data_IF_472831489073
#
_entry.id   IF_472831489073
#
_cell.length_a   1.000
_cell.length_b   1.000
_cell.length_c   1.000
_cell.angle_alpha   90.00
_cell.angle_beta   90.00
_cell.angle_gamma   90.00
#
_symmetry.space_group_name_H-M   'P 1'
#
loop_
_entity.id
_entity.type
_entity.pdbx_description
1 polymer ?
#
# COMPACT_ATOMS: atom_id res chain seq x y z
N UNK A 1 -23.21 4.50 65.24
CA UNK A 1 -22.17 3.57 65.40
C UNK A 1 -22.42 3.11 63.66
N UNK A 2 -22.72 3.85 62.66
CA UNK A 2 -21.36 3.74 61.60
C UNK A 2 -20.94 2.83 60.95
N UNK A 3 -21.25 2.31 60.04
CA UNK A 3 -21.10 1.40 58.76
C UNK A 3 -19.65 1.48 58.16
N UNK A 4 -19.19 0.54 57.94
CA UNK A 4 -17.86 0.32 56.84
C UNK A 4 -17.86 1.13 55.54
N UNK A 5 -17.28 2.01 54.94
CA UNK A 5 -16.96 2.69 54.10
C UNK A 5 -16.23 1.58 53.62
N UNK A 6 -16.37 0.70 52.38
CA UNK A 6 -15.44 -0.19 51.80
C UNK A 6 -15.37 1.30 50.24
N UNK A 7 -13.93 1.41 50.22
CA UNK A 7 -13.47 2.46 49.40
C UNK A 7 -13.83 1.48 48.44
N UNK A 8 -14.34 1.90 46.92
CA UNK A 8 -14.86 1.79 45.63
C UNK A 8 -13.57 2.32 45.34
N UNK A 9 -12.43 1.43 44.42
CA UNK A 9 -11.35 1.38 43.42
C UNK A 9 -12.24 1.87 42.61
N UNK A 10 -12.12 3.49 41.72
CA UNK A 10 -12.28 3.44 40.41
C UNK A 10 -10.78 3.17 39.91
N UNK A 11 -10.90 2.01 39.05
CA UNK A 11 -9.77 1.45 38.14
C UNK A 11 -9.80 2.60 37.07
N UNK A 12 -8.72 3.57 37.47
CA UNK A 12 -8.13 4.60 36.24
C UNK A 12 -7.76 3.50 35.04
N UNK A 13 -9.11 3.27 34.28
CA UNK A 13 -8.32 3.09 32.50
C UNK A 13 -7.56 3.78 32.16
N UNK A 14 -6.00 3.22 32.20
CA UNK A 14 -5.06 3.73 31.76
C UNK A 14 -5.02 3.77 30.13
N UNK A 15 -5.92 4.65 29.66
CA UNK A 15 -5.89 4.28 27.75
C UNK A 15 -4.69 3.89 27.45
N UNK A 16 -3.71 2.46 27.44
CA UNK A 16 -3.08 2.38 26.79
C UNK A 16 -2.75 3.03 25.29
N UNK A 17 -1.86 3.78 25.30
CA UNK A 17 -1.37 4.76 24.30
C UNK A 17 -1.46 3.51 22.87
N UNK A 18 -2.18 4.14 21.73
CA UNK A 18 -2.16 3.01 20.44
C UNK A 18 -0.95 2.20 19.77
N UNK A 19 0.13 3.58 20.31
CA UNK A 19 1.73 3.19 19.85
C UNK A 19 1.64 3.23 18.74
N UNK A 20 2.47 3.30 17.79
CA UNK A 20 3.00 3.76 16.25
C UNK A 20 2.07 3.03 15.44
N UNK A 21 1.75 3.69 14.49
CA UNK A 21 1.07 3.13 13.66
C UNK A 21 1.57 3.67 11.54
N UNK A 22 0.85 3.08 10.74
CA UNK A 22 1.24 3.73 9.16
C UNK A 22 -0.12 3.30 8.67
N UNK A 23 -0.25 4.44 7.87
CA UNK A 23 -1.47 4.43 7.29
C UNK A 23 -1.07 4.39 5.40
N UNK A 24 -1.71 3.20 4.88
CA UNK A 24 -1.71 3.47 3.98
C UNK A 24 -3.09 3.15 3.01
N UNK A 25 -2.91 3.68 1.71
CA UNK A 25 -4.01 4.59 0.80
C UNK A 25 -3.92 3.39 -0.41
N UNK A 26 -4.20 2.45 -0.91
CA UNK A 26 -4.80 1.63 -1.28
C UNK A 26 -6.16 2.55 -2.20
N UNK A 27 -5.69 2.68 -3.59
CA UNK A 27 -6.90 3.33 -4.33
C UNK A 27 -7.48 2.18 -5.46
N UNK A 28 -8.75 2.04 -5.39
CA UNK A 28 -9.56 1.14 -6.42
C UNK A 28 -10.96 0.74 -6.71
N UNK A 29 -11.18 -0.05 -6.96
CA UNK A 29 -12.55 -0.05 -7.60
C UNK A 29 -14.25 0.34 -6.06
N UNK A 30 -13.54 -0.35 -4.72
CA UNK A 30 -14.65 -1.25 -3.58
C UNK A 30 -13.89 -1.60 -3.30
N UNK A 31 -14.70 -1.77 -1.61
CA UNK A 31 -13.86 -2.87 -0.58
C UNK A 31 -14.61 -3.57 -0.13
N UNK A 32 -14.82 -4.98 -0.04
CA UNK A 32 -15.67 -5.77 0.88
C UNK A 32 -15.33 -5.70 2.18
N UNK A 33 -15.70 -4.86 3.16
CA UNK A 33 -15.09 -4.47 4.63
C UNK A 33 -15.48 -5.39 5.69
N UNK A 34 -16.65 -6.59 5.01
CA UNK A 34 -17.47 -7.43 5.23
C UNK A 34 -16.11 -8.96 5.93
N UNK A 35 -15.33 -8.76 4.85
CA UNK A 35 -14.38 -9.82 4.91
C UNK A 35 -13.58 -10.00 6.30
N UNK A 36 -13.52 -11.45 6.29
CA UNK A 36 -12.77 -11.69 7.83
C UNK A 36 -10.86 -11.33 8.07
N UNK A 37 -11.02 -11.54 7.08
CA UNK A 37 -9.39 -10.71 6.70
C UNK A 37 -9.18 -9.46 7.35
N UNK A 38 -10.23 -8.47 6.65
CA UNK A 38 -10.03 -7.02 7.45
C UNK A 38 -10.38 -6.95 8.96
N UNK A 39 -11.15 -7.56 9.43
CA UNK A 39 -11.91 -7.52 11.03
C UNK A 39 -10.62 -7.54 12.27
N UNK A 40 -10.78 -6.38 13.05
CA UNK A 40 -9.57 -6.47 14.42
C UNK A 40 -10.86 -6.55 15.43
N UNK A 41 -9.95 -7.01 16.29
CA UNK A 41 -10.14 -7.16 17.75
C UNK A 41 -10.80 -5.62 18.51
N UNK A 42 -9.45 -4.62 17.93
CA UNK A 42 -9.36 -2.95 18.70
C UNK A 42 -10.52 -2.26 18.20
N UNK A 43 -10.21 -1.23 18.71
CA UNK A 43 -10.93 0.22 18.53
C UNK A 43 -9.63 1.29 17.66
N UNK A 44 -9.84 2.02 17.05
CA UNK A 44 -8.91 2.81 16.38
C UNK A 44 -9.37 4.05 17.61
N UNK A 45 -8.08 4.64 17.93
CA UNK A 45 -8.40 5.58 18.86
C UNK A 45 -8.69 6.84 18.22
N UNK A 46 -9.61 7.73 19.25
CA UNK A 46 -10.15 8.67 18.74
C UNK A 46 -9.27 9.54 18.19
N UNK A 47 -8.17 9.56 18.54
CA UNK A 47 -6.53 10.72 18.01
C UNK A 47 -6.25 10.17 16.77
N UNK A 48 -6.88 9.13 16.06
CA UNK A 48 -6.65 8.47 14.91
C UNK A 48 -7.87 8.99 13.87
N UNK A 49 -8.52 8.25 14.29
CA UNK A 49 -10.20 9.08 13.84
C UNK A 49 -9.81 10.84 13.44
N UNK A 50 -9.67 11.23 14.80
CA UNK A 50 -9.81 12.92 14.14
C UNK A 50 -8.72 13.13 13.43
N UNK A 51 -7.80 12.80 13.26
CA UNK A 51 -6.08 12.94 12.68
C UNK A 51 -6.92 12.31 10.65
N UNK A 52 -7.44 11.70 10.75
CA UNK A 52 -7.86 11.72 9.45
C UNK A 52 -9.31 12.21 9.23
N UNK A 53 -9.82 12.81 9.86
CA UNK A 53 -10.82 13.37 9.90
C UNK A 53 -12.14 12.53 9.07
N UNK A 54 -12.29 11.41 10.04
CA UNK A 54 -13.16 10.41 10.07
C UNK A 54 -14.41 11.30 10.18
N UNK A 55 -15.52 11.48 9.40
CA UNK A 55 -16.96 11.91 9.45
C UNK A 55 -18.18 11.19 9.83
N UNK A 56 -18.08 9.62 9.65
CA UNK A 56 -18.89 8.97 9.84
C UNK A 56 -18.25 7.86 10.25
N UNK A 57 -19.31 7.13 11.12
CA UNK A 57 -19.18 5.46 12.19
C UNK A 57 -19.85 4.51 11.65
N UNK A 58 -19.61 3.50 10.51
CA UNK A 58 -20.33 2.26 10.71
C UNK A 58 -20.15 1.65 11.62
N UNK A 59 -20.93 0.85 12.52
CA UNK A 59 -21.28 0.24 13.10
C UNK A 59 -21.75 -1.01 12.74
N UNK A 60 -20.68 -2.04 11.80
CA UNK A 60 -20.57 -2.92 10.69
C UNK A 60 -21.13 -4.24 11.66
N UNK A 61 -22.42 -5.07 10.89
CA UNK A 61 -22.75 -6.64 11.01
C UNK A 61 -21.72 -7.52 11.03
N UNK A 62 -21.19 -8.36 12.30
CA UNK A 62 -20.38 -9.35 12.10
C UNK A 62 -21.10 -10.38 12.27
N UNK A 63 -22.16 -10.67 12.19
CA UNK A 63 -22.95 -12.06 12.10
C UNK A 63 -23.59 -12.51 10.75
N UNK A 64 -24.14 -13.72 10.52
CA UNK A 64 -24.81 -14.02 9.18
C UNK A 64 -23.32 -14.05 7.89
N UNK A 65 -23.87 -14.37 6.33
CA UNK A 65 -23.56 -14.46 5.45
C UNK A 65 -23.20 -12.71 4.89
N UNK A 66 -22.17 -12.60 3.64
CA UNK A 66 -21.94 -11.48 3.46
C UNK A 66 -23.70 -10.86 2.65
N UNK A 67 -24.09 -11.29 2.29
CA UNK A 67 -25.80 -10.46 1.92
C UNK A 67 -26.32 -10.13 3.13
N UNK A 68 -26.59 -11.22 4.39
CA UNK A 68 -27.45 -10.71 5.33
C UNK A 68 -26.71 -9.65 5.88
N UNK A 69 -25.39 -9.29 6.51
CA UNK A 69 -24.52 -8.58 7.14
C UNK A 69 -24.97 -7.13 5.91
N UNK A 70 -24.93 -7.10 4.66
CA UNK A 70 -24.68 -6.14 4.02
C UNK A 70 -26.68 -5.94 3.99
N UNK A 71 -27.56 -6.43 3.63
CA UNK A 71 -28.88 -5.96 4.32
C UNK A 71 -29.02 -5.80 5.86
N UNK A 72 -28.67 -5.81 7.01
CA UNK A 72 -28.77 -5.44 8.51
C UNK A 72 -28.22 -3.98 8.10
N UNK A 73 -27.02 -3.70 7.66
CA UNK A 73 -26.19 -2.30 7.84
C UNK A 73 -26.74 -1.30 6.54
N UNK A 74 -27.66 -1.80 5.63
CA UNK A 74 -28.29 -1.28 4.82
C UNK A 74 -28.58 0.39 5.03
N UNK A 75 -29.79 0.20 5.74
CA UNK A 75 -30.34 1.50 5.86
C UNK A 75 -29.71 2.52 7.06
N UNK A 76 -28.67 2.02 7.81
CA UNK A 76 -28.32 2.43 9.36
C UNK A 76 -26.52 2.95 8.50
N UNK A 77 -26.27 2.26 7.55
CA UNK A 77 -24.83 3.44 7.22
C UNK A 77 -24.98 3.28 5.85
N UNK A 78 -25.20 2.21 4.82
CA UNK A 78 -24.36 2.05 3.27
C UNK A 78 -25.89 3.29 2.52
N UNK A 79 -26.80 3.59 2.90
CA UNK A 79 -27.58 4.28 2.27
C UNK A 79 -27.62 5.74 2.66
N UNK A 80 -26.42 6.17 3.83
CA UNK A 80 -26.58 7.15 4.28
C UNK A 80 -25.01 7.78 3.60
N UNK A 81 -23.88 7.13 3.55
CA UNK A 81 -22.73 7.61 2.97
C UNK A 81 -23.01 8.20 1.67
N UNK A 82 -21.96 9.83 1.78
CA UNK A 82 -22.02 10.21 0.53
C UNK A 82 -20.37 10.70 0.18
N UNK A 83 -20.51 11.39 -0.99
CA UNK A 83 -19.14 11.49 -1.74
C UNK A 83 -17.61 12.46 -0.44
N UNK A 84 -18.66 12.96 0.07
CA UNK A 84 -18.00 14.17 1.01
C UNK A 84 -17.56 13.32 2.46
N UNK A 85 -17.86 11.84 2.56
CA UNK A 85 -17.84 11.05 4.19
C UNK A 85 -16.28 10.58 3.94
N UNK A 86 -15.84 10.52 4.93
CA UNK A 86 -14.46 9.59 5.38
C UNK A 86 -15.14 8.67 6.50
N UNK A 87 -15.18 7.40 6.28
CA UNK A 87 -16.15 6.17 6.62
C UNK A 87 -15.56 5.45 7.41
N UNK A 88 -15.12 5.32 8.94
CA UNK A 88 -14.59 4.22 9.66
C UNK A 88 -15.60 3.09 9.84
N UNK A 89 -15.46 1.52 9.15
CA UNK A 89 -15.86 0.60 9.62
C UNK A 89 -15.71 0.01 10.58
N UNK A 90 -16.72 0.54 11.72
CA UNK A 90 -16.13 -0.10 12.91
C UNK A 90 -15.78 -1.78 13.12
N UNK A 91 -14.69 -2.02 14.01
CA UNK A 91 -14.39 -3.70 13.83
C UNK A 91 -13.74 -3.90 12.87
N UNK A 92 -13.35 -2.94 11.80
CA UNK A 92 -12.52 -3.53 10.77
C UNK A 92 -11.28 -2.40 10.66
N UNK A 93 -10.16 -2.71 9.62
CA UNK A 93 -9.11 -2.00 9.69
C UNK A 93 -9.40 -0.69 8.88
N UNK A 94 -10.56 -0.43 8.22
CA UNK A 94 -11.21 0.09 6.93
C UNK A 94 -11.28 0.98 7.43
N UNK A 95 -10.81 2.68 7.13
CA UNK A 95 -11.11 3.76 6.88
C UNK A 95 -11.91 4.41 5.42
N UNK A 96 -13.23 4.20 4.57
CA UNK A 96 -12.48 4.53 3.38
C UNK A 96 -13.84 5.89 3.05
N UNK A 97 -13.34 6.38 1.84
CA UNK A 97 -13.89 7.39 1.12
C UNK A 97 -13.51 7.51 -0.36
N UNK A 98 -15.02 7.89 -0.78
CA UNK A 98 -15.65 7.81 -2.36
C UNK A 98 -15.30 9.07 -3.07
N UNK A 99 -14.37 10.03 -3.58
CA UNK A 99 -14.36 11.46 -3.78
C UNK A 99 -14.72 11.18 -5.58
N UNK A 100 -14.81 10.15 -6.06
CA UNK A 100 -15.55 10.10 -7.11
C UNK A 100 -17.10 9.91 -7.41
N UNK A 101 -17.94 11.14 -7.64
CA UNK A 101 -19.03 10.86 -8.35
C UNK A 101 -19.63 9.63 -9.40
N UNK A 102 -19.91 8.41 -8.83
CA UNK A 102 -20.06 7.18 -9.76
C UNK A 102 -20.73 6.06 -9.69
N UNK A 103 -20.31 5.72 -8.38
CA UNK A 103 -21.24 4.48 -7.78
C UNK A 103 -22.54 4.66 -6.92
N UNK A 104 -22.69 3.12 -7.15
CA UNK A 104 -24.47 3.04 -7.06
C UNK A 104 -24.10 2.83 -5.28
N UNK A 105 -22.96 2.71 -4.67
CA UNK A 105 -23.09 1.95 -3.48
C UNK A 105 -21.68 2.69 -3.08
N UNK A 106 -21.21 3.71 -2.45
CA UNK A 106 -19.93 4.70 -2.22
C UNK A 106 -19.17 3.49 -1.18
N UNK A 107 -17.90 3.21 -1.50
CA UNK A 107 -17.20 2.58 -1.22
C UNK A 107 -16.87 1.25 -1.55
N UNK A 108 -18.16 0.58 -0.95
CA UNK A 108 -18.74 -0.92 -1.32
C UNK A 108 -18.24 -1.50 -2.21
N UNK A 109 -17.25 -2.57 -2.77
CA UNK A 109 -17.52 -3.48 -4.13
C UNK A 109 -18.19 -3.66 -4.84
N UNK A 110 -18.01 -3.21 -6.23
CA UNK A 110 -19.13 -4.42 -6.88
C UNK A 110 -19.35 -5.55 -6.57
N UNK A 111 -20.35 -6.31 -6.69
CA UNK A 111 -20.22 -7.91 -6.88
C UNK A 111 -19.51 -8.30 -8.27
N UNK A 112 -19.44 -7.90 -9.08
CA UNK A 112 -18.64 -7.67 -10.51
C UNK A 112 -17.62 -7.92 -10.68
N UNK A 113 -16.69 -6.70 -9.89
CA UNK A 113 -15.59 -6.27 -9.54
C UNK A 113 -14.78 -6.63 -8.09
N UNK A 114 -13.93 -7.11 -8.31
CA UNK A 114 -13.51 -7.61 -6.27
C UNK A 114 -11.98 -7.10 -6.40
N UNK A 115 -11.76 -6.08 -7.39
CA UNK A 115 -10.28 -5.94 -7.27
C UNK A 115 -9.53 -5.10 -5.88
N UNK A 116 -10.44 -4.21 -5.37
CA UNK A 116 -10.20 -3.48 -4.56
C UNK A 116 -9.60 -4.26 -3.01
N UNK A 117 -10.85 -5.34 -2.97
CA UNK A 117 -10.94 -6.22 -1.89
C UNK A 117 -9.44 -7.04 -1.97
N UNK A 118 -8.86 -7.61 -2.95
CA UNK A 118 -7.65 -8.48 -3.20
C UNK A 118 -6.69 -7.19 -3.06
N UNK A 119 -6.52 -6.32 -3.76
CA UNK A 119 -5.93 -4.99 -3.74
C UNK A 119 -5.25 -4.99 -1.92
N UNK A 120 -6.26 -4.37 -1.55
CA UNK A 120 -6.11 -3.92 0.21
C UNK A 120 -6.15 -5.25 1.29
N UNK A 121 -5.97 -6.76 0.12
CA UNK A 121 -5.81 -8.12 1.41
C UNK A 121 -4.03 -8.22 0.86
N UNK A 122 -3.40 -7.76 -0.30
CA UNK A 122 -1.77 -7.65 -0.28
C UNK A 122 -1.39 -6.84 0.23
N UNK A 123 -1.91 -5.62 1.10
CA UNK A 123 -1.28 -4.93 1.61
C UNK A 123 -1.24 -5.51 3.07
N UNK A 124 -2.32 -6.01 3.47
CA UNK A 124 -2.59 -6.32 4.92
C UNK A 124 -1.82 -7.99 5.04
N UNK A 125 -1.43 -8.59 3.99
CA UNK A 125 -0.60 -9.58 4.02
C UNK A 125 0.96 -9.72 4.36
N UNK A 126 1.38 -8.14 4.01
CA UNK A 126 2.46 -8.30 4.36
C UNK A 126 2.60 -6.90 5.46
N UNK A 127 1.39 -6.29 5.71
CA UNK A 127 1.62 -5.78 7.17
C UNK A 127 0.11 -6.01 7.33
N UNK A 128 -0.20 -6.90 8.46
CA UNK A 128 -1.43 -6.88 9.47
C UNK A 128 -1.84 -5.45 9.99
N UNK A 129 -0.55 -4.90 10.37
CA UNK A 129 -0.88 -3.81 11.35
C UNK A 129 -0.99 -2.36 10.75
N UNK A 130 -1.24 -2.50 9.67
CA UNK A 130 -1.45 -1.45 9.00
C UNK A 130 -2.67 -0.91 8.89
N UNK A 131 -3.03 0.38 9.00
CA UNK A 131 -4.09 1.59 8.97
C UNK A 131 -4.42 1.33 7.88
N UNK A 132 -5.50 1.24 7.26
CA UNK A 132 -5.93 1.56 5.65
C UNK A 132 -7.29 2.71 5.31
N UNK A 133 -6.36 3.62 4.62
CA UNK A 133 -7.34 4.59 4.36
C UNK A 133 -7.73 4.42 3.05
N UNK A 134 -8.71 3.94 2.88
CA UNK A 134 -9.10 2.96 1.42
C UNK A 134 -9.90 4.70 0.39
N UNK A 135 -9.14 4.55 -0.48
CA UNK A 135 -9.99 5.47 -1.43
C UNK A 135 -10.27 4.77 -2.75
N UNK A 136 -11.92 4.98 -2.91
CA UNK A 136 -12.47 4.44 -4.25
C UNK A 136 -12.45 5.25 -5.18
N UNK A 137 -12.20 4.63 -6.62
CA UNK A 137 -11.75 5.36 -7.76
C UNK A 137 -10.52 5.07 -8.60
N UNK A 138 -10.47 5.40 -9.46
CA UNK A 138 -9.33 5.70 -10.60
C UNK A 138 -8.60 7.05 -11.29
N UNK A 139 -8.93 7.79 -10.48
CA UNK A 139 -9.34 9.43 -11.25
C UNK A 139 -7.74 9.96 -10.64
N UNK A 140 -7.77 11.57 -10.92
CA UNK A 140 -6.69 12.22 -10.01
C UNK A 140 -7.16 12.98 -9.01
N UNK A 141 -8.75 12.81 -8.64
CA UNK A 141 -9.54 13.22 -7.60
C UNK A 141 -9.31 12.37 -6.54
N UNK A 142 -9.24 10.86 -6.62
CA UNK A 142 -8.86 10.12 -5.77
C UNK A 142 -7.89 10.04 -5.45
N UNK A 143 -6.79 10.54 -6.47
CA UNK A 143 -5.11 10.10 -5.62
C UNK A 143 -5.09 11.38 -5.05
N UNK A 144 -5.79 12.79 -5.03
CA UNK A 144 -5.58 13.73 -4.50
C UNK A 144 -6.25 14.00 -3.23
N UNK A 145 -7.43 12.69 -2.73
CA UNK A 145 -7.79 12.71 -1.75
C UNK A 145 -7.06 11.88 -0.69
N UNK A 146 -6.15 11.38 -1.03
CA UNK A 146 -5.10 10.57 -0.48
C UNK A 146 -3.78 11.13 -0.35
N UNK A 147 -3.63 11.85 -1.27
CA UNK A 147 -2.43 12.66 -1.24
C UNK A 147 -2.30 13.81 0.05
N UNK A 148 -3.73 14.56 0.04
CA UNK A 148 -3.44 15.08 0.75
C UNK A 148 -4.46 14.89 2.38
N UNK A 149 -4.47 13.80 2.41
CA UNK A 149 -5.05 12.93 3.47
C UNK A 149 -3.64 13.40 4.73
N UNK A 150 -3.31 14.02 5.63
CA UNK A 150 -2.33 14.36 6.47
C UNK A 150 -1.75 12.88 6.88
N UNK A 151 -2.37 12.20 7.34
CA UNK A 151 -2.03 11.03 8.15
C UNK A 151 -1.40 9.54 7.13
N UNK A 152 -1.34 9.89 6.14
CA UNK A 152 -1.28 8.88 4.85
C UNK A 152 0.33 9.01 4.49
N UNK A 153 0.70 7.54 4.79
CA UNK A 153 1.96 7.41 4.50
C UNK A 153 2.65 7.35 2.86
N UNK A 154 1.46 6.26 2.32
CA UNK A 154 1.76 5.70 1.01
C UNK A 154 0.60 5.23 0.67
N UNK A 155 0.81 5.82 -0.58
CA UNK A 155 -0.28 5.38 -1.79
C UNK A 155 -0.14 4.26 -2.32
N UNK A 156 -0.76 3.61 -2.87
CA UNK A 156 -1.10 2.38 -3.91
C UNK A 156 -1.85 2.61 -4.72
N UNK A 157 -1.78 2.78 -6.14
CA UNK A 157 -2.58 2.34 -7.29
C UNK A 157 -2.05 1.22 -8.48
N UNK A 158 -3.49 0.75 -8.34
CA UNK A 158 -3.61 -0.77 -8.84
C UNK A 158 -4.07 -0.75 -10.06
N UNK A 159 -4.28 -0.07 -10.95
CA UNK A 159 -4.63 0.69 -11.98
C UNK A 159 -4.07 1.01 -12.92
N UNK A 160 -4.32 0.92 -14.35
CA UNK A 160 -3.60 1.68 -15.45
C UNK A 160 -4.16 0.87 -16.95
N UNK A 161 -4.19 1.86 -18.16
CA UNK A 161 -4.54 1.81 -19.22
C UNK A 161 -3.61 0.14 -19.51
N UNK A 162 -4.23 -0.63 -20.16
CA UNK A 162 -3.63 -1.85 -21.28
C UNK A 162 -3.04 -1.42 -22.23
N UNK A 163 -1.41 -1.74 -21.83
CA UNK A 163 -0.13 -0.93 -23.36
C UNK A 163 0.72 -0.05 -22.35
N UNK A 164 0.37 0.48 -21.14
CA UNK A 164 0.97 1.62 -20.81
C UNK A 164 0.09 2.59 -21.43
N UNK A 165 -0.82 2.56 -21.87
CA UNK A 165 -1.06 3.98 -23.03
C UNK A 165 -1.46 5.38 -22.09
N UNK A 166 -0.76 6.64 -22.27
CA UNK A 166 -1.06 7.89 -21.72
C UNK A 166 -2.28 8.27 -20.85
N UNK A 167 -2.65 7.75 -19.78
CA UNK A 167 -3.75 8.78 -19.48
C UNK A 167 -2.78 9.93 -18.56
N UNK A 168 -3.70 11.43 -19.14
CA UNK A 168 -2.89 12.23 -18.03
C UNK A 168 -3.85 12.61 -16.80
N UNK A 169 -3.24 13.56 -15.86
CA UNK A 169 -3.91 13.77 -14.72
C UNK A 169 -3.34 12.75 -13.55
N UNK A 170 -3.42 11.62 -13.71
CA UNK A 170 -2.51 11.05 -12.08
C UNK A 170 -1.28 11.12 -12.11
N UNK A 171 -0.44 11.52 -13.00
CA UNK A 171 1.13 11.78 -12.98
C UNK A 171 0.81 13.03 -11.99
N UNK A 172 -0.02 13.76 -12.21
CA UNK A 172 -0.02 14.81 -11.59
C UNK A 172 0.03 14.72 -10.02
N UNK A 173 -1.70 14.30 -9.72
CA UNK A 173 -1.59 13.92 -8.41
C UNK A 173 -0.93 13.36 -7.75
N UNK A 174 -0.08 12.00 -8.45
CA UNK A 174 1.26 11.67 -7.72
C UNK A 174 2.13 12.45 -7.62
N UNK A 175 2.45 13.24 -8.42
CA UNK A 175 3.32 14.30 -7.97
C UNK A 175 3.06 15.31 -6.64
N UNK A 176 1.84 15.73 -6.27
CA UNK A 176 1.26 16.64 -4.89
C UNK A 176 1.76 15.40 -3.89
N UNK A 177 1.46 14.14 -3.76
CA UNK A 177 2.00 13.21 -3.18
C UNK A 177 3.34 12.96 -2.65
N UNK A 178 4.13 12.75 -3.51
CA UNK A 178 5.60 12.68 -3.14
C UNK A 178 6.26 13.69 -3.40
N UNK A 179 6.33 14.43 -4.23
CA UNK A 179 7.52 15.53 -4.28
C UNK A 179 6.32 17.03 -3.77
N UNK A 180 5.07 17.48 -3.48
CA UNK A 180 4.85 18.32 -2.64
C UNK A 180 4.93 17.80 -1.04
N UNK A 181 3.72 16.96 -0.52
CA UNK A 181 3.57 15.80 0.43
C UNK A 181 4.56 15.02 0.87
N UNK A 182 5.64 14.74 0.48
CA UNK A 182 7.02 13.93 0.81
C UNK A 182 6.66 12.30 1.18
N UNK A 183 5.09 11.75 0.32
CA UNK A 183 4.73 10.63 0.64
C UNK A 183 5.56 9.61 0.07
N UNK A 184 5.05 8.64 0.38
CA UNK A 184 5.36 7.27 -1.10
C UNK A 184 4.25 6.76 -1.88
N UNK A 185 4.91 6.72 -3.38
CA UNK A 185 3.41 5.96 -4.07
C UNK A 185 4.01 4.94 -4.87
N UNK A 186 3.78 3.99 -5.11
CA UNK A 186 3.98 2.77 -5.60
C UNK A 186 2.91 3.04 -6.66
N UNK A 187 2.91 2.69 -7.99
CA UNK A 187 2.36 2.92 -8.76
C UNK A 187 2.74 1.05 -9.54
N UNK A 188 1.79 0.31 -10.34
CA UNK A 188 1.47 -0.77 -10.79
C UNK A 188 2.27 -0.47 -12.16
N UNK A 189 2.85 -1.25 -12.75
CA UNK A 189 3.19 -1.42 -14.28
C UNK A 189 2.32 -1.96 -14.78
N UNK A 190 2.61 -2.42 -16.41
CA UNK A 190 1.32 -2.69 -17.36
C UNK A 190 1.40 -4.43 -17.01
N UNK A 191 0.75 -5.52 -17.05
CA UNK A 191 0.80 -6.45 -17.16
C UNK A 191 1.40 -7.50 -18.27
N UNK A 192 1.75 -6.51 -19.25
CA UNK A 192 2.45 -6.71 -20.65
C UNK A 192 3.88 -5.77 -20.27
N UNK A 193 4.50 -6.78 -21.48
CA UNK A 193 5.90 -6.09 -21.66
C UNK A 193 5.94 -4.58 -22.08
N UNK A 194 4.94 -4.05 -21.76
CA UNK A 194 5.00 -2.14 -22.23
C UNK A 194 5.79 -1.71 -21.68
N UNK A 195 6.81 -1.00 -21.37
CA UNK A 195 7.43 0.49 -20.67
C UNK A 195 6.48 0.86 -20.00
N UNK A 196 7.40 0.36 -18.66
CA UNK A 196 6.51 1.15 -17.23
C UNK A 196 6.92 2.87 -17.38
N UNK A 197 8.07 3.40 -18.31
CA UNK A 197 8.18 4.64 -18.52
C UNK A 197 6.98 5.82 -18.87
N UNK A 198 6.35 5.01 -19.62
CA UNK A 198 5.20 6.07 -20.18
C UNK A 198 3.59 5.72 -19.58
N UNK A 199 3.79 4.38 -18.64
CA UNK A 199 2.48 4.61 -17.31
C UNK A 199 2.20 5.74 -16.64
N UNK A 200 1.06 6.23 -16.47
CA UNK A 200 1.12 7.32 -15.44
C UNK A 200 0.93 6.71 -14.24
N UNK A 201 0.82 5.74 -13.82
CA UNK A 201 1.09 5.28 -12.62
C UNK A 201 2.47 4.53 -11.97
N UNK A 202 3.01 4.02 -12.69
CA UNK A 202 4.64 3.57 -12.73
C UNK A 202 6.33 4.32 -13.38
N UNK A 203 5.20 5.25 -14.29
CA UNK A 203 6.48 5.80 -15.08
C UNK A 203 7.30 7.01 -14.50
N UNK A 204 6.04 7.81 -13.46
CA UNK A 204 6.72 9.14 -13.54
C UNK A 204 7.34 9.16 -12.65
N UNK A 205 8.83 9.57 -12.49
CA UNK A 205 10.23 9.87 -11.65
C UNK A 205 10.02 9.81 -10.31
N UNK A 206 8.82 10.26 -9.72
CA UNK A 206 8.93 10.16 -7.98
C UNK A 206 8.07 9.10 -7.52
N UNK A 207 7.11 8.59 -8.73
CA UNK A 207 6.88 6.79 -8.04
C UNK A 207 7.47 5.85 -8.17
N UNK A 208 7.42 4.66 -7.13
CA UNK A 208 8.04 3.54 -7.37
C UNK A 208 7.26 2.74 -8.35
N UNK A 209 7.80 2.47 -9.39
CA UNK A 209 7.12 1.54 -10.48
C UNK A 209 7.19 0.33 -10.27
N UNK A 210 6.12 -0.48 -10.22
CA UNK A 210 6.39 -2.27 -9.30
C UNK A 210 6.09 -2.81 -10.54
N UNK A 211 6.88 -3.81 -11.01
CA UNK A 211 6.13 -4.75 -12.16
C UNK A 211 6.25 -5.97 -11.58
N UNK A 212 5.83 -7.01 -12.20
CA UNK A 212 5.72 -8.56 -11.66
C UNK A 212 6.81 -9.72 -11.39
N UNK A 213 6.92 -10.11 -10.31
CA UNK A 213 7.31 -11.30 -10.26
C UNK A 213 6.97 -12.39 -9.16
N UNK A 214 7.01 -13.69 -10.13
CA UNK A 214 6.05 -14.89 -9.51
C UNK A 214 7.13 -15.66 -8.62
N UNK A 215 6.72 -15.81 -7.23
CA UNK A 215 7.54 -16.06 -6.17
C UNK A 215 7.01 -17.83 -5.96
N UNK A 216 7.96 -18.26 -5.17
CA UNK A 216 7.67 -19.64 -4.51
C UNK A 216 7.18 -20.98 -5.49
N UNK A 217 5.96 -21.80 -5.55
CA UNK A 217 5.88 -22.56 -6.26
C UNK A 217 5.69 -22.39 -7.88
N UNK A 218 5.99 -20.63 -8.36
CA UNK A 218 5.57 -20.38 -9.64
C UNK A 218 7.12 -19.19 -10.17
N UNK A 219 7.93 -19.57 -9.32
CA UNK A 219 9.85 -18.90 -9.31
C UNK A 219 9.66 -18.43 -10.84
N UNK A 220 10.19 -17.49 -11.19
CA UNK A 220 10.09 -16.70 -12.35
C UNK A 220 9.23 -16.90 -13.40
N UNK A 221 7.84 -17.59 -13.03
CA UNK A 221 6.92 -17.68 -14.26
C UNK A 221 6.14 -16.06 -14.45
N UNK A 222 6.57 -15.04 -14.16
CA UNK A 222 6.62 -13.70 -14.19
C UNK A 222 7.59 -12.48 -14.06
N UNK A 223 7.91 -12.29 -15.67
CA UNK A 223 9.02 -11.69 -15.67
C UNK A 223 9.10 -10.09 -16.61
N UNK A 224 8.00 -9.94 -16.99
CA UNK A 224 7.75 -9.87 -18.85
C UNK A 224 6.41 -8.44 -18.25
N UNK A 225 6.06 -8.75 -17.63
CA UNK A 225 5.10 -7.56 -16.99
C UNK A 225 5.89 -6.38 -16.91
N UNK A 226 5.53 -5.24 -17.43
CA UNK A 226 6.13 -4.12 -17.44
C UNK A 226 7.70 -3.70 -17.48
N UNK A 227 8.12 -3.56 -18.69
CA UNK A 227 9.47 -3.01 -18.74
C UNK A 227 10.05 -2.24 -18.19
N UNK A 228 11.28 -2.25 -18.24
CA UNK A 228 11.70 -1.05 -17.02
C UNK A 228 11.38 -0.26 -15.85
N UNK A 229 10.79 -1.02 -14.79
CA UNK A 229 9.96 -0.64 -13.33
C UNK A 229 11.08 -0.24 -12.57
N UNK A 230 11.04 0.46 -11.67
CA UNK A 230 11.87 0.24 -10.51
C UNK A 230 12.37 -0.89 -9.20
N UNK A 231 11.23 -1.91 -9.64
CA UNK A 231 11.44 -2.80 -8.60
C UNK A 231 10.04 -4.27 -9.35
N UNK A 232 11.02 -5.55 -8.85
CA UNK A 232 9.36 -6.47 -9.34
C UNK A 232 9.11 -6.79 -7.60
N UNK A 233 7.76 -6.99 -7.33
CA UNK A 233 7.46 -8.30 -6.16
C UNK A 233 6.62 -9.25 -6.57
N UNK A 234 6.15 -9.77 -5.42
CA UNK A 234 4.65 -10.93 -5.92
C UNK A 234 3.89 -11.14 -6.64
N UNK A 235 3.54 -11.60 -7.74
CA UNK A 235 2.75 -11.05 -8.61
C UNK A 235 1.60 -12.41 -8.96
N UNK A 236 1.80 -13.02 -8.18
CA UNK A 236 0.62 -14.31 -7.62
C UNK A 236 0.34 -14.50 -6.24
N UNK A 237 -0.79 -14.11 -5.69
CA UNK A 237 -0.83 -14.28 -4.41
C UNK A 237 -2.52 -14.89 -4.03
N UNK A 238 -2.53 -15.77 -2.77
CA UNK A 238 -4.17 -16.19 -2.57
C UNK A 238 -4.63 -14.89 -1.80
N UNK A 239 -5.72 -14.10 -2.55
CA UNK A 239 -5.81 -12.81 -1.48
C UNK A 239 -7.46 -12.79 -1.64
N UNK A 240 -7.81 -12.28 -0.48
CA UNK A 240 -9.86 -12.53 -0.16
C UNK A 240 -10.79 -11.95 -1.24
N UNK A 241 -11.78 -13.21 -1.27
CA UNK A 241 -12.68 -12.53 -1.99
C UNK A 241 -13.85 -11.24 -1.51
N UNK A 242 -14.15 -10.92 -2.63
CA UNK A 242 -15.33 -10.19 -2.28
C UNK A 242 -16.68 -10.02 -2.28
N UNK A 243 -17.03 -11.30 -2.72
CA UNK A 243 -18.41 -11.79 -2.75
C UNK A 243 -19.09 -12.58 -1.36
N UNK A 244 -17.79 -12.63 -0.45
CA UNK A 244 -18.28 -13.77 0.81
C UNK A 244 -17.49 -13.00 1.73
N UNK A 245 -17.82 -13.84 2.79
CA UNK A 245 -16.51 -13.73 4.36
C UNK A 245 -15.43 -14.17 4.92
N UNK A 246 -15.04 -15.42 4.15
CA UNK A 246 -13.87 -15.77 4.50
C UNK A 246 -12.83 -16.87 3.25
N UNK A 247 -13.64 -16.37 2.12
CA UNK A 247 -13.34 -17.48 0.87
C UNK A 247 -11.69 -16.08 0.56
N UNK A 248 -11.39 -17.34 -0.16
CA UNK A 248 -9.66 -16.47 -1.08
C UNK A 248 -9.54 -17.36 -2.00
N UNK A 249 -9.31 -16.28 -2.82
CA UNK A 249 -8.75 -16.88 -4.37
C UNK A 249 -6.94 -16.53 -5.10
N UNK A 250 -6.66 -17.51 -5.61
CA UNK A 250 -5.40 -17.37 -6.50
C UNK A 250 -5.73 -16.05 -7.41
N UNK A 251 -4.84 -14.93 -7.28
CA UNK A 251 -5.22 -14.11 -8.70
C UNK A 251 -3.72 -13.29 -8.44
N UNK A 252 -2.89 -12.63 -9.65
CA UNK A 252 -2.03 -12.57 -10.64
C UNK A 252 -2.10 -11.32 -11.63
N UNK A 253 -1.86 -10.68 -10.84
CA UNK A 253 -1.28 -8.66 -11.61
C UNK A 253 -0.33 -7.62 -10.81
N UNK A 254 0.65 -7.12 -11.33
CA UNK A 254 1.02 -6.34 -11.49
C UNK A 254 0.54 -4.90 -9.90
N UNK A 255 -0.75 -5.10 -10.54
CA UNK A 255 -2.04 -4.62 -9.41
C UNK A 255 -2.00 -5.71 -8.10
N UNK A 256 -1.41 -6.24 -7.65
CA UNK A 256 -0.93 -6.88 -6.39
C UNK A 256 0.44 -7.17 -6.19
N UNK A 257 0.85 -7.40 -7.21
CA UNK A 257 3.10 -6.63 -6.61
C UNK A 257 2.80 -5.13 -6.16
N UNK A 258 2.36 -4.35 -6.82
CA UNK A 258 2.16 -3.15 -6.25
C UNK A 258 1.86 -2.81 -4.47
N UNK A 259 0.36 -3.40 -4.50
CA UNK A 259 -0.29 -3.61 -2.63
C UNK A 259 0.63 -3.77 -2.30
N UNK A 260 1.14 -5.39 -2.13
CA UNK A 260 2.00 -6.11 -1.71
C UNK A 260 3.64 -5.27 -1.13
N UNK A 261 4.39 -4.53 -2.02
CA UNK A 261 5.47 -3.54 -1.91
C UNK A 261 5.11 -2.51 -1.07
N UNK A 262 3.85 -1.81 -1.06
CA UNK A 262 3.46 -0.81 0.03
C UNK A 262 3.51 -1.60 0.87
N UNK A 263 2.47 -2.68 1.57
CA UNK A 263 2.71 -3.33 3.17
C UNK A 263 4.05 -3.58 3.14
N UNK A 264 4.99 -3.92 2.76
CA UNK A 264 6.59 -3.95 3.27
C UNK A 264 6.87 -2.97 3.68
N UNK A 265 6.74 -1.87 2.51
CA UNK A 265 7.45 -0.41 3.27
C UNK A 265 6.61 0.14 4.57
N UNK A 266 5.15 -0.19 4.59
CA UNK A 266 4.80 0.07 5.87
C UNK A 266 4.66 -0.82 7.07
N UNK A 267 5.56 -1.93 7.08
CA UNK A 267 6.28 -2.53 8.06
C UNK A 267 7.65 -1.81 8.36
N UNK A 268 8.22 -1.71 7.19
CA UNK A 268 9.64 -1.12 7.72
C UNK A 268 9.48 0.30 8.24
N UNK A 269 8.49 1.19 7.93
CA UNK A 269 7.99 2.53 8.68
C UNK A 269 7.66 1.73 10.23
N UNK A 270 6.80 1.13 10.45
CA UNK A 270 6.09 0.65 11.76
C UNK A 270 7.08 0.35 13.03
N UNK A 271 8.28 -0.56 12.26
CA UNK A 271 8.90 -0.70 13.24
C UNK A 271 9.70 -0.05 13.61
N UNK A 272 9.98 0.90 12.50
CA UNK A 272 11.31 2.06 12.95
C UNK A 272 10.38 2.91 13.84
N UNK A 273 9.13 3.41 13.71
CA UNK A 273 8.45 3.86 14.04
C UNK A 273 8.66 3.89 16.01
N UNK A 274 8.41 2.37 15.88
CA UNK A 274 8.46 1.55 17.03
C UNK A 274 9.63 2.13 17.93
N UNK A 275 10.53 1.61 16.75
CA UNK A 275 12.20 1.52 17.51
C UNK A 275 12.27 3.10 18.53
N UNK A 276 12.05 4.24 17.34
CA UNK A 276 12.53 5.26 17.79
C UNK A 276 11.02 6.67 18.24
N UNK A 277 10.24 5.91 19.04
CA UNK A 277 9.04 6.55 19.57
C UNK A 277 8.51 7.50 19.00
N UNK A 278 8.36 7.47 17.31
CA UNK A 278 7.54 8.01 16.95
C UNK A 278 6.15 7.86 16.58
N UNK A 279 5.06 8.36 16.95
CA UNK A 279 3.85 7.99 17.76
C UNK A 279 2.84 8.60 16.52
N UNK A 280 3.43 9.15 15.37
CA UNK A 280 2.37 10.04 14.42
C UNK A 280 3.06 9.48 13.04
N UNK A 281 2.12 10.14 11.66
CA UNK A 281 2.23 9.35 10.53
C UNK A 281 2.27 10.70 9.71
N UNK A 282 2.22 10.12 8.40
CA UNK A 282 2.53 10.98 7.27
C UNK A 282 3.78 11.48 6.94
N UNK A 283 4.17 12.18 6.29
CA UNK A 283 5.56 13.27 6.18
C UNK A 283 5.54 14.51 5.75
N UNK A 284 4.01 15.21 6.20
CA UNK A 284 4.11 16.51 6.12
C UNK A 284 5.25 17.83 6.28
N UNK A 285 5.51 18.07 4.83
CA UNK A 285 6.95 19.10 5.16
C UNK A 285 6.58 20.15 6.10
N UNK A 286 5.26 20.59 6.54
CA UNK A 286 5.84 21.73 7.40
C UNK A 286 5.97 21.39 9.16
N UNK A 287 5.06 20.16 9.45
CA UNK A 287 5.20 19.88 11.20
C UNK A 287 6.36 18.45 10.97
N UNK A 288 6.50 17.81 9.67
CA UNK A 288 7.26 16.89 9.91
C UNK A 288 8.78 17.08 9.33
N UNK A 289 8.58 17.88 8.56
CA UNK A 289 9.84 18.50 7.34
C UNK A 289 10.29 17.53 6.48
N UNK A 290 9.24 16.65 5.98
CA UNK A 290 9.05 15.64 4.67
C UNK A 290 9.68 14.63 5.34
N UNK A 291 9.95 13.86 6.59
CA UNK A 291 10.25 12.73 7.08
C UNK A 291 9.29 11.70 7.52
N UNK A 292 9.08 10.91 6.76
CA UNK A 292 8.47 9.55 7.13
C UNK A 292 8.21 8.81 8.81
N UNK A 293 10.27 9.28 9.12
CA UNK A 293 10.13 8.53 10.40
C UNK A 293 11.29 10.01 11.43
N UNK A 294 10.46 10.29 12.41
CA UNK A 294 11.18 11.44 12.87
C UNK A 294 10.79 11.62 14.53
N UNK A 295 11.50 10.59 15.43
CA UNK A 295 11.58 10.13 16.83
C UNK A 295 13.01 9.55 16.91
N UNK A 296 13.60 10.24 18.45
CA UNK A 296 14.53 9.91 19.00
C UNK A 296 15.77 10.34 18.44
N UNK A 297 15.87 11.78 17.53
CA UNK A 297 16.89 12.06 17.25
C UNK A 297 16.87 11.30 15.29
N UNK A 298 16.37 10.27 15.22
CA UNK A 298 16.05 9.70 14.12
C UNK A 298 15.32 10.35 12.87
N UNK A 299 15.87 10.36 11.65
CA UNK A 299 15.02 11.56 10.84
C UNK A 299 15.38 10.50 9.04
N UNK A 300 13.90 9.97 8.87
CA UNK A 300 14.19 9.20 7.54
C UNK A 300 12.78 9.44 6.61
N UNK A 301 13.49 9.98 5.78
CA UNK A 301 12.82 10.33 4.64
C UNK A 301 12.41 9.32 3.78
N UNK A 302 11.23 9.89 2.52
CA UNK A 302 10.93 8.90 1.62
C UNK A 302 12.34 8.51 0.31
N UNK A 303 13.30 9.23 0.50
CA UNK A 303 14.46 9.14 -0.19
C UNK A 303 15.32 7.91 0.02
N UNK A 304 15.59 7.76 2.05
CA UNK A 304 16.08 7.61 2.60
C UNK A 304 15.35 5.64 2.11
N UNK A 305 14.06 5.95 2.42
CA UNK A 305 13.79 4.05 2.33
C UNK A 305 13.55 4.01 0.48
N UNK A 306 13.57 4.74 -0.46
CA UNK A 306 13.34 4.47 -1.85
C UNK A 306 15.17 3.65 -1.83
N UNK A 307 16.22 4.61 -1.18
CA UNK A 307 17.39 3.55 -1.57
C UNK A 307 17.77 2.30 -0.47
N UNK A 308 17.25 2.53 0.42
CA UNK A 308 16.94 0.95 1.34
C UNK A 308 17.14 0.01 0.15
N UNK A 309 15.71 0.26 -0.17
CA UNK A 309 14.62 -0.81 -1.05
C UNK A 309 15.22 -1.41 -2.52
N UNK A 310 16.25 -0.31 -3.07
CA UNK A 310 17.21 -0.59 -4.25
C UNK A 310 18.24 -1.44 -3.81
N UNK A 311 18.91 -0.91 -2.68
CA UNK A 311 19.93 -1.91 -2.22
C UNK A 311 19.46 -3.18 -1.81
N UNK A 312 18.72 -3.56 -0.90
CA UNK A 312 18.31 -4.75 -0.63
C UNK A 312 17.53 -5.36 -1.97
N UNK A 313 17.50 -5.11 -2.95
CA UNK A 313 16.76 -6.01 -3.64
C UNK A 313 17.43 -7.22 -4.32
N UNK A 314 16.91 -8.22 -5.05
CA UNK A 314 17.84 -9.27 -5.63
C UNK A 314 17.19 -9.41 -6.62
N UNK A 315 18.15 -10.26 -7.39
CA UNK A 315 18.29 -10.65 -9.38
C UNK A 315 18.14 -12.40 -8.70
N UNK A 316 16.86 -13.29 -9.12
CA UNK A 316 16.96 -14.31 -9.30
C UNK A 316 17.99 -14.78 -9.74
N UNK A 317 18.32 -16.09 -9.73
CA UNK A 317 19.17 -17.27 -10.39
C UNK A 317 18.63 -17.43 -11.70
N UNK A 318 19.42 -17.86 -12.35
CA UNK A 318 18.87 -18.70 -14.00
C UNK A 318 18.89 -19.78 -13.33
N UNK A 319 19.43 -20.59 -12.25
CA UNK A 319 19.44 -21.56 -12.13
C UNK A 319 17.85 -22.36 -11.09
N UNK A 320 17.41 -21.26 -11.52
CA UNK A 320 15.99 -21.24 -10.40
C UNK A 320 14.66 -21.27 -11.53
N UNK A 321 14.96 -20.91 -12.41
CA UNK A 321 13.62 -20.68 -13.51
C UNK A 321 13.92 -22.55 -14.12
N UNK A 322 12.60 -22.21 -13.90
CA UNK A 322 12.05 -23.05 -15.07
C UNK A 322 11.80 -23.37 -16.53
N UNK A 323 12.08 -24.24 -17.36
CA UNK A 323 12.23 -23.45 -18.54
C UNK A 323 10.93 -24.23 -19.68
N UNK A 324 10.10 -24.56 -18.59
CA UNK A 324 8.77 -25.65 -18.80
C UNK A 324 7.45 -24.60 -18.78
N UNK A 325 8.15 -23.57 -17.62
CA UNK A 325 7.10 -22.27 -17.66
C UNK A 325 6.95 -21.42 -18.40
N UNK A 326 6.77 -21.54 -19.78
CA UNK A 326 6.49 -20.59 -20.65
C UNK A 326 7.28 -19.14 -20.77
N UNK A 327 7.92 -18.72 -19.84
CA UNK A 327 8.74 -17.46 -19.27
C UNK A 327 9.82 -17.40 -20.16
N UNK A 328 10.16 -16.68 -20.18
CA UNK A 328 11.71 -16.26 -19.83
C UNK A 328 12.25 -15.45 -19.12
N UNK A 329 13.93 -16.56 -18.69
CA UNK A 329 14.66 -16.24 -17.52
C UNK A 329 14.76 -14.78 -17.39
N UNK A 330 15.55 -14.08 -15.98
CA UNK A 330 15.97 -13.27 -16.39
C UNK A 330 17.42 -12.54 -16.61
N UNK A 331 17.27 -12.16 -17.56
CA UNK A 331 18.43 -11.62 -18.53
C UNK A 331 19.97 -11.62 -17.38
N UNK A 332 21.32 -12.39 -17.56
CA UNK A 332 21.89 -12.23 -17.29
C UNK A 332 22.67 -10.68 -17.42
N UNK A 333 22.69 -10.02 -18.69
CA UNK A 333 23.00 -9.07 -19.28
C UNK A 333 22.74 -7.54 -18.89
N UNK A 334 21.43 -7.42 -19.13
CA UNK A 334 20.29 -6.57 -18.48
C UNK A 334 19.13 -6.61 -17.78
N UNK A 335 19.22 -6.95 -16.21
CA UNK A 335 18.60 -7.58 -15.61
C UNK A 335 17.36 -6.47 -15.16
N UNK A 336 17.98 -5.21 -14.73
CA UNK A 336 17.23 -4.07 -14.51
C UNK A 336 16.08 -3.68 -15.88
N UNK A 337 16.13 -4.24 -17.15
CA UNK A 337 14.90 -4.01 -17.99
C UNK A 337 13.65 -5.03 -17.96
N UNK A 338 14.05 -5.86 -17.12
CA UNK A 338 12.93 -6.42 -16.49
C UNK A 338 12.58 -6.68 -15.32
N UNK A 339 13.25 -6.67 -14.16
CA UNK A 339 13.25 -6.18 -12.62
C UNK A 339 13.82 -4.83 -11.98
N UNK A 340 13.95 -4.04 -13.13
CA UNK A 340 14.64 -2.50 -12.07
C UNK A 340 16.10 -3.08 -11.13
N UNK A 341 15.71 -2.67 -10.17
CA UNK A 341 17.38 -2.77 -8.77
C UNK A 341 16.88 -4.17 -8.61
N UNK A 342 15.47 -5.26 -8.97
CA UNK A 342 15.50 -6.62 -8.37
C UNK A 342 14.33 -6.44 -7.71
N UNK A 343 13.87 -8.01 -7.37
CA UNK A 343 12.78 -8.48 -6.53
C UNK A 343 13.11 -8.18 -5.43
N UNK A 344 11.47 -7.58 -4.56
CA UNK A 344 11.59 -7.15 -3.53
C UNK A 344 10.62 -8.11 -2.37
N UNK A 345 10.32 -8.62 -1.04
CA UNK A 345 9.64 -9.24 -0.49
C UNK A 345 9.80 -9.46 0.84
N UNK A 346 8.87 -10.24 1.91
CA UNK A 346 9.56 -9.96 3.27
C UNK A 346 10.98 -10.12 3.57
N UNK A 347 11.84 -11.15 2.86
CA UNK A 347 13.27 -11.27 2.97
C UNK A 347 14.07 -10.05 3.15
N UNK A 348 13.69 -8.96 2.76
CA UNK A 348 14.20 -7.55 2.19
C UNK A 348 14.00 -6.74 3.55
N UNK A 349 12.70 -7.19 4.40
CA UNK A 349 12.27 -5.82 4.87
C UNK A 349 13.33 -5.69 6.76
N UNK A 350 14.03 -6.88 7.15
CA UNK A 350 14.94 -6.88 8.53
C UNK A 350 16.11 -6.27 7.64
N UNK A 351 16.61 -6.67 6.78
CA UNK A 351 18.11 -6.11 5.77
C UNK A 351 18.11 -4.26 5.77
N UNK A 352 16.28 -3.72 5.19
CA UNK A 352 16.41 -2.31 5.24
C UNK A 352 16.16 -1.49 6.65
N UNK A 353 15.58 -2.31 7.12
CA UNK A 353 15.46 -1.92 8.71
C UNK A 353 16.93 -1.94 9.62
N UNK A 354 17.74 -3.17 9.35
CA UNK A 354 18.90 -3.31 10.02
C UNK A 354 20.06 -1.64 9.52
N UNK A 355 19.70 -1.44 8.17
CA UNK A 355 20.33 -0.82 7.16
C UNK A 355 20.20 0.36 7.55
N UNK A 356 19.04 1.24 7.37
CA UNK A 356 18.23 2.50 8.01
C UNK A 356 18.62 2.77 9.75
N UNK A 357 18.60 1.92 10.74
CA UNK A 357 19.59 1.67 12.05
C UNK A 357 20.67 2.26 11.45
N UNK A 358 21.30 1.95 10.90
CA UNK A 358 23.08 2.23 10.67
C UNK A 358 23.46 0.71 11.69
N UNK A 359 22.84 -0.48 11.95
CA UNK A 359 23.55 -1.19 12.60
C UNK A 359 24.35 -2.27 11.55
N UNK A 360 23.73 -2.46 10.35
CA UNK A 360 24.07 -3.09 8.94
C UNK A 360 24.27 -2.34 7.54
N UNK A 361 25.27 -2.50 7.04
CA UNK A 361 25.46 -1.39 5.98
C UNK A 361 25.36 -2.66 4.55
N UNK A 362 24.26 -2.27 3.93
CA UNK A 362 24.03 -3.24 2.59
C UNK A 362 25.03 -2.58 1.63
N UNK A 363 25.23 -3.56 0.73
CA UNK A 363 26.54 -3.82 -0.08
C UNK A 363 25.58 -2.64 -1.34
N UNK A 364 26.62 -1.74 -2.05
CA UNK A 364 26.23 -1.13 -3.35
C UNK A 364 25.97 -1.87 -4.31
N UNK A 365 24.90 -2.05 -5.20
CA UNK A 365 24.74 -2.03 -6.40
C UNK A 365 26.03 -2.59 -7.37
N UNK A 366 25.38 -3.72 -8.28
CA UNK A 366 26.86 -4.00 -9.43
C UNK A 366 26.77 -2.06 -10.15
N UNK A 367 28.01 -1.89 -10.50
CA UNK A 367 28.26 -0.61 -11.53
C UNK A 367 26.92 -0.43 -12.58
N UNK A 368 26.87 -1.53 -13.36
CA UNK A 368 26.12 -2.02 -14.65
C UNK A 368 24.46 -1.71 -14.72
N UNK A 369 24.33 -2.41 -13.25
CA UNK A 369 22.81 -2.21 -12.31
C UNK A 369 22.57 -0.55 -12.83
N UNK A 370 23.58 -0.32 -11.68
CA UNK A 370 23.54 1.31 -11.43
C UNK A 370 23.68 2.28 -12.60
N UNK A 371 24.11 1.78 -13.41
CA UNK A 371 24.42 2.71 -14.86
C UNK A 371 22.92 2.74 -15.59
N UNK A 372 22.00 1.37 -15.54
CA UNK A 372 20.98 1.19 -16.15
C UNK A 372 19.82 1.67 -15.54
N UNK A 373 19.65 1.90 -14.13
CA UNK A 373 18.93 2.58 -13.08
C UNK A 373 18.61 3.85 -13.62
N UNK A 374 19.93 4.45 -13.24
CA UNK A 374 19.96 6.10 -13.87
C UNK A 374 19.50 6.31 -15.42
N UNK A 375 19.84 5.62 -16.26
CA UNK A 375 19.42 6.04 -17.76
C UNK A 375 17.89 5.77 -17.36
N UNK A 376 17.04 4.69 -16.89
CA UNK A 376 15.83 4.44 -16.78
C UNK A 376 15.37 5.94 -15.88
N UNK A 377 15.87 5.95 -15.06
CA UNK A 377 15.46 7.29 -14.22
C UNK A 377 15.48 8.76 -15.10
N UNK A 378 16.67 8.64 -15.96
CA UNK A 378 16.97 10.09 -16.98
C UNK A 378 15.54 9.76 -18.25
N UNK A 379 15.47 8.87 -18.38
CA UNK A 379 14.73 8.53 -19.18
C UNK A 379 12.95 9.09 -19.23
N UNK A 380 12.63 8.37 -17.69
CA UNK A 380 11.61 8.78 -16.96
C UNK A 380 11.13 10.68 -17.10
N UNK A 381 12.55 11.48 -16.09
CA UNK A 381 12.43 12.28 -16.01
C UNK A 381 12.14 13.31 -17.16
N UNK A 382 12.76 12.99 -18.68
CA UNK A 382 12.83 13.54 -19.82
C UNK A 382 11.46 13.27 -20.30
N UNK A 383 10.59 12.02 -20.00
CA UNK A 383 9.46 11.79 -20.49
C UNK A 383 8.37 12.78 -19.70
N UNK A 384 8.42 12.97 -18.26
CA UNK A 384 7.46 13.20 -17.27
C UNK A 384 8.03 15.10 -16.60
N UNK A 385 8.78 15.32 -17.19
CA UNK A 385 9.03 17.07 -17.46
C UNK A 385 9.60 17.72 -18.83
#
# INVERSE_FOLDING_TARGET
IIGDDVPVFEEEIVDEPFGPYTVVAPIDTGINVYHNHFIMNESYPQSLLDGLNVTMICDITTEGSWQERYEADKEDCWDLISPSDIVWFKGTRIIGTSPDNGTDIPILDDPQDGHGTAVTGAVLDANPEAVIFFVEGFSDAAVLAAANQPLVDIITTSFGPIGSVPVPGIEDATKVAVVQNKKIHAGAADNSPSPAVQDSTAGPPWSIGVSGYAEEGDDQKETMSGSYPDIAADWTQILPNHDDIDGYHETSGTSFATPRTAGLLSKIILTLRFDYNDFSSGADPVLRSGFMIQGDGMNISNDHLRDALNLSAWYPSSSTWDPLSGTMPISPVAPCSQVGWGVVNESNVQPIIDHLRGDTEMSQRPSDVVMCMEANQAIREAYWT
#
